data_IF_524037360670
#
_entry.id   IF_524037360670
#
_cell.length_a   1.000
_cell.length_b   1.000
_cell.length_c   1.000
_cell.angle_alpha   90.00
_cell.angle_beta   90.00
_cell.angle_gamma   90.00
#
_symmetry.space_group_name_H-M   'P 1'
#
loop_
_entity.id
_entity.type
_entity.pdbx_description
1 polymer ?
#
# COMPACT_ATOMS: atom_id res chain seq x y z
N UNK A 1 -68.57 40.46 4.98
CA UNK A 1 -67.13 40.59 5.12
C UNK A 1 -66.87 39.82 5.61
N UNK A 2 -67.11 38.84 6.57
CA UNK A 2 -67.21 37.29 7.22
C UNK A 2 -67.29 36.60 6.43
N UNK A 3 -68.64 36.57 5.14
CA UNK A 3 -68.56 35.21 4.17
C UNK A 3 -67.71 35.39 3.36
N UNK A 4 -67.02 36.25 2.85
CA UNK A 4 -66.19 36.10 2.05
C UNK A 4 -64.82 35.98 2.35
N UNK A 5 -64.41 36.14 3.30
CA UNK A 5 -63.03 35.80 3.88
C UNK A 5 -63.12 34.12 3.68
N UNK A 6 -64.65 33.29 4.34
CA UNK A 6 -64.79 32.34 4.15
C UNK A 6 -64.22 31.50 3.19
N UNK A 7 -65.15 32.25 2.16
CA UNK A 7 -65.29 31.55 0.32
C UNK A 7 -63.20 31.20 0.09
N UNK A 8 -62.36 32.86 0.58
CA UNK A 8 -61.46 32.65 0.07
C UNK A 8 -60.45 31.47 1.03
N UNK A 9 -60.62 31.03 2.21
CA UNK A 9 -59.99 30.22 3.00
C UNK A 9 -60.20 28.84 2.23
N UNK A 10 -61.48 28.29 2.19
CA UNK A 10 -61.78 27.53 1.61
C UNK A 10 -61.06 27.16 0.12
N UNK A 11 -60.98 27.96 -0.88
CA UNK A 11 -60.46 28.01 -1.91
C UNK A 11 -58.86 28.19 -1.73
N UNK A 12 -57.91 28.34 -1.03
CA UNK A 12 -57.07 28.16 -0.27
C UNK A 12 -56.22 26.67 0.16
N UNK A 13 -57.39 26.06 0.65
CA UNK A 13 -57.20 24.59 0.93
C UNK A 13 -57.63 23.67 -0.08
N UNK A 14 -58.76 24.05 -1.26
CA UNK A 14 -59.21 23.39 -2.60
C UNK A 14 -57.46 23.72 -3.42
N UNK A 15 -56.78 24.71 -3.13
CA UNK A 15 -55.46 24.97 -4.23
C UNK A 15 -54.28 24.38 -3.94
N UNK A 16 -54.67 23.75 -2.39
CA UNK A 16 -52.99 23.33 -1.68
C UNK A 16 -52.86 21.54 -2.39
N UNK A 17 -51.86 21.80 -2.84
CA UNK A 17 -51.19 20.29 -3.84
C UNK A 17 -51.34 19.35 -3.10
N UNK A 18 -52.27 18.26 -2.69
CA UNK A 18 -52.39 17.31 -2.15
C UNK A 18 -51.50 16.10 -2.11
N UNK A 19 -50.59 16.54 -3.05
CA UNK A 19 -49.33 15.94 -2.96
C UNK A 19 -47.64 16.59 -2.52
N UNK A 20 -48.16 17.35 -1.38
CA UNK A 20 -47.00 18.32 -0.78
C UNK A 20 -46.45 16.95 0.64
N UNK A 21 -47.29 16.29 0.87
CA UNK A 21 -46.54 15.16 1.71
C UNK A 21 -45.91 14.16 1.31
N UNK A 22 -44.72 14.01 0.27
CA UNK A 22 -44.23 12.59 0.28
C UNK A 22 -42.52 13.35 0.23
N UNK A 23 -42.19 14.29 1.53
CA UNK A 23 -40.91 14.14 1.65
C UNK A 23 -41.04 13.06 2.65
N UNK A 24 -40.62 12.08 2.33
CA UNK A 24 -40.34 10.55 4.23
C UNK A 24 -38.55 12.00 4.42
N UNK A 25 -38.93 12.57 5.48
CA UNK A 25 -37.31 13.03 6.00
C UNK A 25 -37.31 11.10 6.02
N UNK A 26 -35.66 10.82 5.55
CA UNK A 26 -34.94 9.82 6.25
C UNK A 26 -34.19 10.32 7.47
N UNK A 27 -34.98 9.79 8.82
CA UNK A 27 -34.09 10.11 10.11
C UNK A 27 -32.74 9.53 10.43
N UNK A 28 -32.18 10.03 10.72
CA UNK A 28 -30.97 9.08 11.37
C UNK A 28 -31.18 7.96 11.68
N UNK A 29 -32.04 7.46 12.79
CA UNK A 29 -32.50 5.99 12.80
C UNK A 29 -32.44 5.35 11.40
N UNK A 30 -32.86 5.81 10.64
CA UNK A 30 -33.44 5.13 9.17
C UNK A 30 -31.59 4.90 8.41
N UNK A 31 -30.71 5.78 8.90
CA UNK A 31 -29.04 6.03 8.27
C UNK A 31 -28.45 5.22 9.50
N UNK A 32 -29.22 4.79 10.74
CA UNK A 32 -28.01 4.04 11.57
C UNK A 32 -27.79 2.74 11.58
N UNK A 33 -28.97 2.11 10.31
CA UNK A 33 -28.82 0.75 9.66
C UNK A 33 -27.45 0.98 8.40
N UNK A 34 -27.50 2.41 8.03
CA UNK A 34 -26.67 2.14 6.83
C UNK A 34 -25.20 2.60 7.41
N UNK A 35 -25.02 1.27 8.05
CA UNK A 35 -22.88 1.77 7.90
C UNK A 35 -22.80 1.92 6.69
N UNK A 36 -21.65 2.61 6.47
CA UNK A 36 -20.61 2.61 5.54
C UNK A 36 -20.32 1.01 5.68
N UNK A 37 -20.67 0.76 4.40
CA UNK A 37 -20.76 -0.74 3.65
C UNK A 37 -19.07 -1.42 4.73
N UNK A 38 -19.78 -2.94 5.14
CA UNK A 38 -19.26 -3.64 5.86
C UNK A 38 -17.79 -4.23 4.86
N UNK A 39 -16.28 -3.25 5.76
CA UNK A 39 -15.04 -3.90 5.27
C UNK A 39 -15.01 -3.56 3.44
N UNK A 40 -13.83 -3.13 2.68
CA UNK A 40 -13.35 -2.71 2.08
C UNK A 40 -12.41 -4.03 1.53
N UNK A 41 -12.44 -4.53 0.64
CA UNK A 41 -11.55 -6.03 0.14
C UNK A 41 -10.87 -5.09 -1.06
N UNK A 42 -10.02 -5.28 -1.11
CA UNK A 42 -8.99 -4.85 -2.09
C UNK A 42 -7.96 -6.12 -2.46
N UNK A 43 -8.56 -6.95 -3.68
CA UNK A 43 -7.93 -8.08 -4.60
C UNK A 43 -7.04 -8.26 -4.88
N UNK A 44 -6.15 -8.95 -4.93
CA UNK A 44 -4.93 -8.89 -5.70
C UNK A 44 -4.51 -9.84 -6.66
N UNK A 45 -4.84 -9.68 -8.03
CA UNK A 45 -4.56 -11.08 -8.38
C UNK A 45 -3.13 -10.79 -9.55
N UNK A 46 -2.06 -11.27 -9.04
CA UNK A 46 -1.09 -11.25 -10.01
C UNK A 46 -0.37 -10.14 -10.05
N UNK A 47 -0.21 -9.54 -9.27
CA UNK A 47 0.42 -8.61 -8.89
C UNK A 47 2.18 -8.77 -8.95
N UNK A 48 2.78 -8.30 -10.23
CA UNK A 48 4.02 -8.37 -10.32
C UNK A 48 4.74 -6.98 -10.42
N UNK A 49 5.65 -6.96 -9.79
CA UNK A 49 6.80 -6.32 -9.82
C UNK A 49 8.64 -6.72 -10.21
N UNK A 50 8.21 -6.22 -12.29
CA UNK A 50 9.41 -7.13 -12.46
C UNK A 50 10.88 -6.50 -12.61
N UNK A 51 10.81 -5.40 -12.12
CA UNK A 51 12.11 -4.82 -12.54
C UNK A 51 12.41 -3.95 -11.09
N UNK A 52 13.21 -3.75 -10.43
CA UNK A 52 14.25 -2.45 -9.94
C UNK A 52 15.51 -2.99 -10.31
N UNK A 53 16.33 -1.65 -10.43
CA UNK A 53 17.44 -1.47 -10.69
C UNK A 53 18.54 -1.58 -9.75
N UNK A 54 19.09 -2.12 -9.52
CA UNK A 54 20.94 -2.17 -8.64
C UNK A 54 22.05 -2.16 -9.95
N UNK A 55 22.73 -1.53 -9.64
CA UNK A 55 24.16 -1.10 -10.97
C UNK A 55 24.97 -1.75 -9.92
N UNK A 56 24.93 -1.17 -8.54
CA UNK A 56 26.28 -1.22 -7.86
C UNK A 56 26.21 -1.09 -6.07
N UNK A 57 26.60 -1.40 -5.38
CA UNK A 57 26.91 -1.03 -4.05
C UNK A 57 27.68 -1.70 -3.36
N UNK A 58 28.37 -0.64 -2.86
CA UNK A 58 29.55 -0.30 -1.96
C UNK A 58 30.21 0.19 -0.93
N UNK A 59 30.54 -0.45 -0.03
CA UNK A 59 31.49 0.18 1.30
C UNK A 59 33.00 0.41 1.39
N UNK A 60 33.43 1.49 1.91
CA UNK A 60 34.65 1.87 2.15
C UNK A 60 34.76 3.36 2.10
N UNK A 61 35.67 3.97 2.20
CA UNK A 61 36.78 4.90 2.10
C UNK A 61 37.41 5.88 1.55
N UNK A 62 37.50 6.80 1.43
CA UNK A 62 37.96 8.01 -0.02
C UNK A 62 39.39 8.23 0.73
N UNK A 63 39.68 8.22 1.71
CA UNK A 63 41.11 8.51 2.22
C UNK A 63 41.71 6.97 2.54
N UNK A 64 41.22 6.45 3.14
CA UNK A 64 41.94 5.27 2.92
C UNK A 64 42.00 4.54 4.63
N UNK A 65 43.05 4.27 5.46
CA UNK A 65 42.98 3.80 6.68
C UNK A 65 44.76 3.89 7.04
N UNK A 66 44.78 3.29 8.31
CA UNK A 66 46.87 3.34 8.62
C UNK A 66 47.12 2.51 7.77
N UNK A 67 48.41 2.46 6.94
CA UNK A 67 48.72 1.67 6.16
C UNK A 67 48.95 2.32 4.22
N UNK A 68 47.80 2.43 4.35
CA UNK A 68 46.95 2.77 3.16
C UNK A 68 46.17 4.50 2.50
N UNK A 69 47.13 5.04 1.83
CA UNK A 69 46.56 6.58 2.11
C UNK A 69 45.96 7.31 0.43
N UNK A 70 45.62 6.08 0.13
CA UNK A 70 44.29 6.07 -0.70
C UNK A 70 43.17 5.47 -0.93
N UNK A 71 41.79 5.93 -1.63
CA UNK A 71 40.65 5.38 -1.71
C UNK A 71 40.30 3.90 -1.54
N UNK A 72 39.09 3.45 -1.28
CA UNK A 72 39.41 2.11 -1.06
C UNK A 72 37.82 1.68 -0.81
N UNK A 73 37.10 0.56 -1.77
CA UNK A 73 35.67 0.25 -1.50
C UNK A 73 35.63 -1.40 -1.83
N UNK A 74 34.96 -1.86 -1.26
CA UNK A 74 34.26 -2.99 -1.51
C UNK A 74 32.92 -3.14 -1.56
N UNK A 75 32.56 -3.95 -2.36
CA UNK A 75 31.14 -4.62 -2.67
C UNK A 75 30.81 -4.89 -3.85
N UNK A 76 29.51 -4.77 -4.67
CA UNK A 76 29.33 -5.73 -5.98
C UNK A 76 28.77 -4.42 -7.06
N UNK A 77 28.74 -5.26 -8.39
CA UNK A 77 28.98 -4.22 -9.29
C UNK A 77 28.14 -5.46 -10.55
N UNK A 78 27.40 -4.57 -11.57
CA UNK A 78 26.77 -5.41 -12.55
C UNK A 78 25.61 -6.67 -12.00
N UNK A 79 24.78 -5.93 -10.79
CA UNK A 79 23.92 -6.83 -10.45
C UNK A 79 22.90 -7.02 -11.40
N UNK A 80 22.30 -8.25 -11.30
CA UNK A 80 21.16 -8.56 -12.73
C UNK A 80 20.42 -9.90 -12.13
N UNK A 81 18.96 -9.13 -11.48
CA UNK A 81 17.85 -9.63 -10.90
C UNK A 81 16.66 -9.95 -11.98
N UNK A 82 16.57 -11.51 -11.93
CA UNK A 82 15.53 -11.97 -13.15
C UNK A 82 14.59 -13.05 -12.14
N UNK A 83 13.60 -12.92 -12.80
CA UNK A 83 12.24 -13.53 -12.28
C UNK A 83 11.45 -12.21 -11.23
N UNK A 84 10.12 -12.52 -11.12
CA UNK A 84 9.25 -11.60 -10.30
C UNK A 84 10.25 -11.13 -9.05
N UNK A 85 10.35 -9.90 -8.61
CA UNK A 85 10.81 -9.27 -7.68
C UNK A 85 10.04 -9.54 -6.61
N UNK A 86 8.84 -8.43 -6.82
CA UNK A 86 8.06 -8.85 -5.60
C UNK A 86 6.53 -9.43 -6.59
N UNK A 87 5.38 -10.16 -5.91
CA UNK A 87 4.80 -10.78 -6.10
C UNK A 87 3.48 -10.49 -5.11
N UNK A 88 2.05 -10.19 -5.47
CA UNK A 88 1.12 -9.72 -3.93
C UNK A 88 0.08 -10.77 -4.68
N UNK A 89 -0.62 -11.39 -3.52
CA UNK A 89 -1.04 -12.58 -3.89
C UNK A 89 -2.39 -12.54 -2.80
N UNK A 90 -4.11 -12.64 -3.08
CA UNK A 90 -4.99 -12.92 -2.32
C UNK A 90 -5.51 -11.56 -1.68
N UNK A 91 -6.45 -11.16 -1.01
CA UNK A 91 -7.30 -10.29 -0.28
C UNK A 91 -6.43 -9.70 0.64
N UNK A 92 -6.73 -8.04 0.71
CA UNK A 92 -6.37 -7.27 1.58
C UNK A 92 -7.93 -6.97 2.05
N UNK A 93 -7.87 -6.86 3.50
CA UNK A 93 -9.55 -6.44 3.94
C UNK A 93 -8.41 -5.05 4.87
N UNK A 94 -9.83 -4.05 4.80
CA UNK A 94 -9.55 -3.08 5.90
C UNK A 94 -10.94 -3.30 6.41
N UNK A 95 -10.70 -2.97 7.72
CA UNK A 95 -11.75 -2.96 8.37
C UNK A 95 -11.53 -1.71 9.63
N UNK A 96 -13.03 -0.97 9.79
CA UNK A 96 -12.71 0.41 10.92
C UNK A 96 -13.58 -0.19 11.76
N UNK A 97 -13.42 -0.44 13.12
CA UNK A 97 -14.19 -0.46 14.23
C UNK A 97 -14.01 0.91 15.50
N UNK A 98 -15.24 0.93 15.76
CA UNK A 98 -15.22 1.82 17.46
C UNK A 98 -16.15 1.43 18.29
N UNK A 99 -15.61 0.94 19.45
CA UNK A 99 -16.26 0.75 20.58
C UNK A 99 -16.20 2.65 21.63
N UNK A 100 -16.67 2.33 23.00
CA UNK A 100 -16.84 3.08 23.71
C UNK A 100 -15.45 3.95 24.11
N UNK A 101 -14.31 3.62 23.80
CA UNK A 101 -13.04 4.24 24.00
C UNK A 101 -12.56 4.59 22.99
N UNK A 102 -12.22 3.74 21.81
CA UNK A 102 -11.35 3.45 20.68
C UNK A 102 -12.17 3.59 19.37
N UNK A 103 -11.68 4.11 18.51
CA UNK A 103 -11.89 4.03 17.21
C UNK A 103 -10.46 3.04 16.66
N UNK A 104 -10.82 2.06 15.65
CA UNK A 104 -9.35 0.74 15.74
C UNK A 104 -9.28 0.98 14.04
N UNK A 105 -8.45 0.86 13.19
CA UNK A 105 -8.61 0.29 11.82
C UNK A 105 -7.32 -1.03 11.69
N UNK A 106 -7.94 -1.79 11.42
CA UNK A 106 -7.07 -3.58 11.55
C UNK A 106 -7.32 -3.13 9.59
N UNK A 107 -5.80 -4.00 9.15
CA UNK A 107 -5.61 -4.19 7.97
C UNK A 107 -5.25 -5.80 7.73
N UNK A 108 -5.76 -6.78 7.09
CA UNK A 108 -5.06 -8.19 6.80
C UNK A 108 -4.84 -7.70 5.84
N UNK A 109 -3.60 -8.16 5.90
CA UNK A 109 -2.12 -7.95 4.58
C UNK A 109 -2.89 -9.14 3.47
N UNK A 110 -2.61 -8.95 2.23
CA UNK A 110 -2.56 -9.86 1.54
C UNK A 110 -0.71 -10.32 1.41
N UNK A 111 -0.91 -11.66 1.29
CA UNK A 111 0.56 -12.05 1.04
C UNK A 111 1.36 -11.20 -0.03
N UNK A 112 2.57 -11.20 0.29
CA UNK A 112 3.30 -10.12 -0.33
C UNK A 112 4.64 -11.09 -0.02
N UNK A 113 5.00 -11.50 -1.25
CA UNK A 113 6.30 -12.08 -1.32
C UNK A 113 7.86 -11.80 -2.78
N UNK A 114 8.57 -11.67 -2.01
CA UNK A 114 9.96 -11.16 -2.69
C UNK A 114 9.85 -12.82 -3.24
N UNK A 115 10.65 -12.22 -4.51
CA UNK A 115 10.71 -13.73 -5.34
C UNK A 115 9.69 -14.42 -6.08
N UNK A 116 8.25 -14.27 -5.62
CA UNK A 116 7.58 -14.65 -6.08
C UNK A 116 7.62 -16.42 -5.94
N UNK A 117 6.30 -16.76 -6.83
CA UNK A 117 6.20 -18.41 -6.84
C UNK A 117 7.46 -19.17 -7.71
N UNK A 118 8.15 -18.28 -8.04
CA UNK A 118 9.29 -19.22 -8.79
C UNK A 118 10.89 -18.50 -8.77
N UNK A 119 10.42 -17.67 -7.32
CA UNK A 119 11.91 -17.79 -7.05
C UNK A 119 12.88 -16.11 -8.04
N UNK A 120 13.47 -15.50 -7.01
CA UNK A 120 14.28 -14.46 -7.85
C UNK A 120 15.75 -15.35 -8.03
N UNK A 121 16.42 -14.78 -9.30
CA UNK A 121 17.65 -15.06 -9.02
C UNK A 121 18.41 -13.95 -9.17
N UNK A 122 19.54 -13.74 -8.63
CA UNK A 122 20.41 -12.50 -8.57
C UNK A 122 21.81 -12.74 -8.41
N UNK A 123 22.24 -12.28 -9.89
CA UNK A 123 23.74 -12.49 -10.16
C UNK A 123 24.63 -11.42 -10.02
N UNK A 124 26.03 -11.26 -9.25
CA UNK A 124 26.75 -10.33 -9.42
C UNK A 124 28.37 -10.37 -9.40
N UNK A 125 28.88 -9.19 -9.14
CA UNK A 125 30.43 -9.43 -9.51
C UNK A 125 30.79 -8.82 -7.91
N UNK A 126 31.37 -9.59 -7.33
CA UNK A 126 32.42 -9.35 -5.91
C UNK A 126 33.41 -8.46 -6.63
N UNK A 127 33.99 -7.26 -6.21
CA UNK A 127 34.70 -5.98 -6.29
C UNK A 127 35.73 -5.61 -5.61
N UNK A 128 36.84 -5.21 -5.44
CA UNK A 128 37.93 -4.33 -4.93
C UNK A 128 37.95 -3.60 -5.53
N UNK A 129 37.98 -2.00 -5.35
CA UNK A 129 38.38 -1.01 -6.54
C UNK A 129 38.92 0.06 -5.24
N UNK A 130 39.61 1.31 -6.29
CA UNK A 130 39.87 2.79 -5.57
C UNK A 130 38.84 3.82 -6.15
N UNK A 131 37.43 3.27 -6.49
CA UNK A 131 35.97 3.66 -7.39
C UNK A 131 34.96 3.27 -6.41
N UNK A 132 34.53 4.31 -5.64
CA UNK A 132 33.09 3.90 -5.08
C UNK A 132 31.95 3.12 -5.94
N UNK A 133 32.51 3.77 -7.06
CA UNK A 133 30.84 3.28 -8.59
C UNK A 133 31.88 1.57 -8.84
N UNK A 134 32.81 1.13 -8.09
CA UNK A 134 32.95 -0.42 -8.04
C UNK A 134 33.40 -0.15 -10.12
N UNK A 135 33.26 0.75 -11.20
CA UNK A 135 33.58 0.73 -12.38
C UNK A 135 34.57 0.08 -12.75
N UNK A 136 35.97 0.42 -11.87
CA UNK A 136 36.90 -0.37 -11.75
C UNK A 136 37.88 -1.12 -10.74
N UNK A 137 38.62 -1.89 -10.96
CA UNK A 137 39.67 -2.83 -9.64
C UNK A 137 39.11 -4.00 -9.99
N UNK A 138 39.86 -5.09 -9.25
CA UNK A 138 39.53 -6.30 -9.37
C UNK A 138 38.27 -7.26 -8.49
N UNK A 139 37.82 -8.08 -9.67
CA UNK A 139 36.60 -9.09 -9.54
C UNK A 139 36.86 -10.14 -8.43
N UNK A 140 36.61 -9.79 -7.57
CA UNK A 140 37.51 -10.90 -6.21
C UNK A 140 36.21 -12.64 -6.20
N UNK A 141 35.30 -12.40 -6.68
CA UNK A 141 34.46 -13.67 -7.16
C UNK A 141 33.21 -13.41 -7.55
N UNK A 142 32.43 -13.90 -7.90
CA UNK A 142 30.53 -13.98 -7.97
C UNK A 142 29.65 -14.16 -6.91
N UNK A 143 28.93 -13.72 -6.79
CA UNK A 143 27.52 -13.44 -6.17
C UNK A 143 26.46 -14.51 -7.07
N UNK A 144 26.35 -15.76 -6.69
CA UNK A 144 24.98 -16.52 -7.38
C UNK A 144 24.17 -16.77 -6.25
N UNK A 145 23.14 -16.14 -6.25
CA UNK A 145 22.20 -16.54 -5.55
C UNK A 145 20.31 -16.80 -6.44
N UNK A 146 20.26 -18.11 -6.02
CA UNK A 146 19.47 -18.77 -6.90
C UNK A 146 17.86 -19.21 -6.65
N UNK A 147 16.94 -18.95 -6.33
CA UNK A 147 15.63 -18.80 -6.04
C UNK A 147 15.23 -18.47 -4.78
N UNK A 148 15.64 -17.02 -4.68
CA UNK A 148 15.41 -16.45 -3.31
C UNK A 148 14.03 -15.87 -3.21
N UNK A 149 13.56 -16.72 -2.04
CA UNK A 149 12.05 -16.29 -1.23
C UNK A 149 11.88 -15.85 -0.43
N UNK A 150 11.22 -15.02 -0.17
CA UNK A 150 10.64 -14.46 1.36
C UNK A 150 9.40 -14.27 1.24
N UNK A 151 8.81 -14.25 2.52
CA UNK A 151 7.17 -14.34 2.38
C UNK A 151 6.92 -13.33 3.98
N UNK A 152 5.83 -12.47 3.58
CA UNK A 152 5.18 -11.68 4.70
C UNK A 152 3.78 -11.54 4.66
N UNK A 153 3.48 -12.24 6.05
CA UNK A 153 2.16 -12.60 5.86
C UNK A 153 1.26 -12.68 7.37
N UNK A 154 0.59 -11.43 7.95
CA UNK A 154 0.30 -11.02 9.12
C UNK A 154 -1.02 -10.19 8.61
N UNK A 155 -0.84 -9.02 9.92
CA UNK A 155 -2.29 -8.01 10.20
C UNK A 155 -1.19 -6.90 10.49
N UNK A 156 -1.79 -5.81 10.34
CA UNK A 156 -1.10 -4.60 10.70
C UNK A 156 -2.59 -3.97 11.59
N UNK A 157 -2.07 -3.41 12.46
CA UNK A 157 -3.44 -2.91 13.41
C UNK A 157 -2.68 -1.54 14.00
N UNK A 158 -3.72 -0.34 13.31
CA UNK A 158 -3.17 1.20 13.71
C UNK A 158 -4.10 1.73 14.67
N UNK A 159 -3.77 2.05 15.84
CA UNK A 159 -4.59 3.05 17.32
C UNK A 159 -4.65 4.49 17.24
N UNK A 160 -5.57 4.79 17.40
CA UNK A 160 -5.32 6.28 17.85
C UNK A 160 -5.19 6.73 19.12
N UNK A 161 -4.03 7.93 19.54
CA UNK A 161 -3.54 7.73 20.69
C UNK A 161 -4.90 8.68 21.40
#
# INVERSE_FOLDING_TARGET
MKKILMFAIIAMFIMMPLASFAKSVISDKDLDAVTAETGVSIIFDNVKVNSAALTSMSWGDSDGYTGTTGPGYVGINGVTITGSLVEMSGTMNVDVGSDASSTKVKIDLPTVSLGGSAGMNITANLKLSGNSDLSSGATLGNIDIRGFKTSVIGTVTVFAH
#
